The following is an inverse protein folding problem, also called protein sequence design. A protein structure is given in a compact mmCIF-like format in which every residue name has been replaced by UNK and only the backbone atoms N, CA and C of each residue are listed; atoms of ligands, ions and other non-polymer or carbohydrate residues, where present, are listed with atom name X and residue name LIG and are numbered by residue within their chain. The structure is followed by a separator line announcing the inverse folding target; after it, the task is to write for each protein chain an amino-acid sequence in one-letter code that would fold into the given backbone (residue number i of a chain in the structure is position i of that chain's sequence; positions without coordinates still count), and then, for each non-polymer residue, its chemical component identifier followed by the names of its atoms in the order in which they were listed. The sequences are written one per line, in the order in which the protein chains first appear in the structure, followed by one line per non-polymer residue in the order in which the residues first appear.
data_IF_499293285812
#
_entry.id   IF_499293285812
#
_cell.length_a   1.000
_cell.length_b   1.000
_cell.length_c   1.000
_cell.angle_alpha   90.00
_cell.angle_beta   90.00
_cell.angle_gamma   90.00
#
_symmetry.space_group_name_H-M   'P 1'
#
loop_
_entity.id
_entity.type
_entity.pdbx_description
1 polymer ?
#
# COMPACT_ATOMS: atom_id res chain seq x y z
N UNK A 1 -53.49 -1.20 -57.88
CA UNK A 1 -52.28 -1.04 -57.16
C UNK A 1 -52.63 -2.24 -56.00
N UNK A 2 -51.69 -3.29 -56.51
CA UNK A 2 -50.87 -3.99 -55.80
C UNK A 2 -49.73 -4.34 -56.00
N UNK A 3 -48.28 -3.96 -54.78
CA UNK A 3 -47.15 -4.26 -55.37
C UNK A 3 -46.51 -5.56 -54.66
N UNK A 4 -46.55 -6.12 -55.12
CA UNK A 4 -45.65 -7.88 -54.94
C UNK A 4 -44.23 -7.46 -55.08
N UNK A 5 -43.48 -7.40 -53.20
CA UNK A 5 -42.07 -7.46 -53.20
C UNK A 5 -41.29 -8.87 -53.26
N UNK A 6 -40.99 -9.38 -54.14
CA UNK A 6 -39.89 -10.64 -54.08
C UNK A 6 -38.63 -10.28 -53.19
N UNK A 7 -38.78 -11.26 -52.05
CA UNK A 7 -37.91 -11.26 -51.60
C UNK A 7 -36.62 -12.36 -51.84
N UNK A 8 -35.49 -11.84 -52.47
CA UNK A 8 -34.21 -12.83 -52.65
C UNK A 8 -33.33 -12.89 -51.51
N UNK A 9 -33.32 -13.76 -51.11
CA UNK A 9 -32.49 -14.55 -50.36
C UNK A 9 -30.77 -14.57 -50.97
N UNK A 10 -29.99 -13.76 -50.70
CA UNK A 10 -28.78 -13.81 -50.91
C UNK A 10 -27.69 -14.43 -49.70
N UNK A 11 -27.24 -15.13 -49.59
CA UNK A 11 -26.61 -15.95 -48.68
C UNK A 11 -24.95 -15.38 -48.54
N UNK A 12 -24.82 -14.86 -47.45
CA UNK A 12 -23.13 -14.35 -48.16
C UNK A 12 -22.63 -15.33 -46.72
N UNK A 13 -21.74 -16.47 -47.12
CA UNK A 13 -20.94 -17.45 -46.28
C UNK A 13 -19.78 -16.46 -46.02
N UNK A 14 -19.89 -16.76 -44.75
CA UNK A 14 -18.67 -15.80 -44.06
C UNK A 14 -17.31 -16.78 -43.68
N UNK A 15 -16.47 -16.25 -44.21
CA UNK A 15 -15.38 -17.04 -43.98
C UNK A 15 -14.59 -16.46 -43.30
N UNK A 16 -14.46 -17.04 -41.87
CA UNK A 16 -13.65 -16.69 -40.07
C UNK A 16 -12.28 -16.73 -40.80
N UNK A 17 -12.12 -15.56 -41.03
CA UNK A 17 -9.97 -15.21 -40.72
C UNK A 17 -9.65 -15.61 -39.68
N UNK A 18 -9.38 -16.55 -38.65
CA UNK A 18 -8.08 -16.28 -37.85
C UNK A 18 -7.27 -15.83 -37.70
N UNK A 19 -7.98 -14.16 -37.67
CA UNK A 19 -6.25 -13.84 -37.70
C UNK A 19 -5.64 -14.25 -35.95
N UNK A 20 -4.32 -14.46 -36.11
CA UNK A 20 -3.41 -14.47 -35.19
C UNK A 20 -3.39 -13.63 -34.67
N UNK A 21 -3.14 -12.90 -33.70
CA UNK A 21 -2.66 -11.90 -33.25
C UNK A 21 -0.88 -12.61 -32.60
N UNK A 22 -0.05 -11.26 -32.96
CA UNK A 22 1.27 -11.92 -32.53
C UNK A 22 1.18 -11.68 -31.24
N UNK A 23 1.53 -12.56 -30.52
CA UNK A 23 1.79 -12.89 -29.37
C UNK A 23 2.47 -11.38 -28.53
N UNK A 24 1.67 -10.60 -27.48
CA UNK A 24 2.79 -9.69 -26.89
C UNK A 24 3.44 -9.92 -26.20
N UNK A 25 4.74 -9.36 -26.98
CA UNK A 25 6.27 -9.80 -26.36
C UNK A 25 5.80 -9.05 -25.29
N UNK A 26 6.24 -9.39 -23.60
CA UNK A 26 6.62 -9.17 -22.69
C UNK A 26 7.24 -7.45 -22.44
N UNK A 27 6.30 -6.16 -22.74
CA UNK A 27 7.21 -5.17 -22.85
C UNK A 27 8.53 -5.32 -21.53
N UNK A 28 9.79 -4.81 -22.29
CA UNK A 28 10.55 -4.30 -21.04
C UNK A 28 10.31 -3.30 -20.19
N UNK A 29 10.21 -4.03 -18.74
CA UNK A 29 9.63 -3.08 -17.25
C UNK A 29 10.39 -1.70 -17.95
N UNK A 30 9.40 -0.79 -17.83
CA UNK A 30 10.14 0.56 -18.34
C UNK A 30 10.72 1.13 -17.16
N UNK A 31 12.09 1.51 -18.09
CA UNK A 31 13.31 1.76 -17.74
C UNK A 31 13.16 3.18 -17.06
N UNK A 32 14.12 3.37 -15.51
CA UNK A 32 13.81 4.55 -14.92
C UNK A 32 12.60 4.96 -13.85
N UNK A 33 11.75 3.75 -13.59
CA UNK A 33 10.67 3.85 -12.91
C UNK A 33 11.45 3.63 -11.54
N UNK A 34 11.24 4.36 -9.92
CA UNK A 34 10.74 3.67 -9.18
C UNK A 34 8.99 3.59 -8.36
N UNK A 35 9.63 3.05 -7.65
CA UNK A 35 8.00 2.92 -6.66
C UNK A 35 7.67 3.41 -5.11
N UNK A 36 7.26 4.11 -4.43
CA UNK A 36 7.36 4.41 -3.03
C UNK A 36 6.44 4.24 -2.33
N UNK A 37 6.24 3.32 -1.47
CA UNK A 37 5.62 3.87 -0.35
C UNK A 37 5.56 5.01 0.67
N UNK A 38 4.67 5.27 0.96
CA UNK A 38 4.49 6.95 1.68
C UNK A 38 3.48 6.62 2.89
N UNK A 39 4.20 7.24 4.05
CA UNK A 39 2.90 7.43 5.00
C UNK A 39 2.86 8.57 6.09
N UNK A 40 1.87 9.07 6.54
CA UNK A 40 2.29 10.54 7.22
C UNK A 40 0.50 10.89 7.54
N UNK A 41 0.29 12.33 7.29
CA UNK A 41 -1.08 12.86 7.74
C UNK A 41 -1.40 13.92 6.67
N UNK A 42 -2.72 13.58 6.45
CA UNK A 42 -3.21 15.26 5.87
C UNK A 42 -4.17 15.84 7.10
N UNK A 43 -3.52 17.11 7.43
CA UNK A 43 -3.99 17.39 9.09
C UNK A 43 -3.97 16.77 10.04
N UNK A 44 -5.01 16.04 10.37
CA UNK A 44 -4.84 15.39 11.73
C UNK A 44 -5.22 13.58 11.18
N UNK A 45 -5.45 13.63 10.25
CA UNK A 45 -6.11 12.15 9.35
C UNK A 45 -5.02 11.37 9.16
N UNK A 46 -4.48 10.47 9.74
CA UNK A 46 -3.38 9.30 9.08
C UNK A 46 -3.89 8.79 7.31
N UNK A 47 -3.06 8.82 6.69
CA UNK A 47 -2.67 8.57 4.90
C UNK A 47 -1.67 7.46 4.82
N UNK A 48 -1.58 6.85 3.83
CA UNK A 48 -0.59 6.25 3.47
C UNK A 48 -0.55 6.55 1.93
N UNK A 49 -0.29 5.96 1.00
CA UNK A 49 0.17 6.78 -0.35
C UNK A 49 1.09 5.91 -1.10
N UNK A 50 1.08 5.27 -1.93
CA UNK A 50 2.10 4.98 -3.22
C UNK A 50 1.74 5.98 -4.71
N UNK A 51 3.79 6.40 -4.76
CA UNK A 51 3.95 7.37 -5.87
C UNK A 51 4.91 6.19 -6.34
N UNK A 52 4.37 6.45 -8.20
CA UNK A 52 5.45 5.71 -8.94
C UNK A 52 5.96 7.17 -9.52
N UNK A 53 7.64 7.24 -9.83
CA UNK A 53 7.94 8.42 -10.78
C UNK A 53 9.69 7.47 -11.43
N UNK A 54 9.38 8.65 -12.01
CA UNK A 54 10.48 8.34 -13.64
C UNK A 54 11.68 9.16 -12.92
N UNK A 55 12.80 8.84 -13.40
CA UNK A 55 14.06 8.87 -13.01
C UNK A 55 14.70 9.88 -11.97
N UNK A 56 13.75 9.30 -11.17
CA UNK A 56 13.64 9.86 -9.62
C UNK A 56 13.17 10.99 -9.58
N UNK A 57 12.54 11.67 -10.55
CA UNK A 57 12.00 12.83 -10.58
C UNK A 57 10.34 13.09 -10.85
N UNK A 58 10.40 12.67 -12.03
CA UNK A 58 8.72 12.42 -12.68
C UNK A 58 7.76 11.80 -11.79
N UNK A 59 6.44 12.59 -11.56
CA UNK A 59 5.38 12.01 -10.85
C UNK A 59 4.71 10.92 -12.09
N UNK A 60 4.89 10.07 -12.35
CA UNK A 60 3.98 8.71 -13.22
C UNK A 60 2.62 8.67 -13.00
N UNK A 61 2.40 8.01 -11.55
CA UNK A 61 1.08 7.58 -11.55
C UNK A 61 1.20 7.08 -9.51
N UNK A 62 -0.06 7.29 -8.96
CA UNK A 62 -0.14 6.79 -7.97
C UNK A 62 -1.26 7.04 -7.05
N UNK A 63 -1.82 6.64 -5.75
CA UNK A 63 -2.99 6.59 -5.34
C UNK A 63 -2.55 6.60 -3.59
N UNK A 64 -3.60 7.35 -3.00
CA UNK A 64 -3.37 7.60 -1.47
C UNK A 64 -4.49 7.10 -0.99
N UNK A 65 -4.97 6.61 0.40
CA UNK A 65 -5.76 6.27 1.24
C UNK A 65 -5.96 6.83 2.76
N UNK A 66 -6.87 6.93 3.06
CA UNK A 66 -7.62 7.23 4.64
C UNK A 66 -6.79 5.83 5.43
N UNK A 67 -6.04 5.72 6.38
CA UNK A 67 -5.84 4.25 7.50
C UNK A 67 -7.41 3.90 7.72
N UNK A 68 -7.79 5.18 7.96
CA UNK A 68 -9.54 4.90 8.62
C UNK A 68 -10.32 3.95 7.61
N UNK A 69 -10.23 4.24 5.96
CA UNK A 69 -11.31 3.12 5.14
C UNK A 69 -10.31 1.96 4.35
N UNK A 70 -9.30 2.37 4.31
CA UNK A 70 -8.11 1.43 3.63
C UNK A 70 -8.41 1.32 1.97
N UNK A 71 -9.54 2.80 1.43
CA UNK A 71 -9.73 2.78 0.33
C UNK A 71 -8.92 3.36 -0.64
N UNK A 72 -8.03 3.41 -1.81
CA UNK A 72 -7.32 3.96 -2.93
C UNK A 72 -8.41 4.51 -3.17
N UNK A 73 -7.52 6.22 -3.27
CA UNK A 73 -8.10 6.91 -4.20
C UNK A 73 -7.04 7.45 -5.21
N UNK A 74 -7.25 7.10 -6.46
CA UNK A 74 -6.23 7.40 -7.36
C UNK A 74 -5.96 9.33 -7.62
N UNK A 75 -4.30 9.24 -8.15
CA UNK A 75 -3.84 10.03 -7.95
C UNK A 75 -3.13 10.54 -9.98
N UNK A 76 -4.11 11.77 -9.97
CA UNK A 76 -3.27 12.52 -11.19
C UNK A 76 -2.96 13.86 -10.82
N UNK A 77 -1.21 14.10 -11.72
CA UNK A 77 -0.37 14.85 -11.01
C UNK A 77 0.72 15.41 -12.32
N UNK A 78 1.29 15.62 -11.62
CA UNK A 78 3.14 16.46 -12.17
C UNK A 78 3.68 17.08 -11.33
N UNK A 79 4.62 17.07 -11.63
CA UNK A 79 6.12 17.63 -11.15
C UNK A 79 6.38 19.06 -11.91
N UNK A 80 6.44 20.12 -11.45
CA UNK A 80 6.99 21.60 -11.81
C UNK A 80 7.84 22.29 -11.12
N UNK A 81 9.20 21.90 -11.75
CA UNK A 81 10.49 22.28 -10.60
C UNK A 81 10.73 21.14 -9.39
N UNK A 82 10.41 22.12 -8.01
CA UNK A 82 10.23 21.55 -6.83
C UNK A 82 8.87 21.02 -6.37
N UNK A 83 7.88 21.65 -7.18
CA UNK A 83 6.65 21.61 -6.67
C UNK A 83 5.72 20.20 -7.71
N UNK A 84 5.24 19.43 -6.79
CA UNK A 84 4.09 18.34 -7.13
C UNK A 84 2.79 18.76 -6.50
N UNK A 85 2.25 18.52 -8.11
CA UNK A 85 0.71 19.03 -7.89
C UNK A 85 -0.43 17.35 -8.15
N UNK A 86 -0.78 16.88 -7.27
CA UNK A 86 -1.54 16.34 -7.34
C UNK A 86 -3.03 16.21 -7.44
N UNK A 87 -4.33 15.53 -7.47
CA UNK A 87 -5.39 15.49 -8.10
C UNK A 87 -6.35 14.68 -8.03
N UNK A 88 -7.31 14.45 -6.47
CA UNK A 88 -8.28 13.41 -6.82
C UNK A 88 -9.33 13.52 -7.87
N UNK A 89 -10.14 12.41 -8.20
CA UNK A 89 -11.30 12.02 -8.94
C UNK A 89 -11.94 13.59 -8.54
N UNK A 90 -12.56 13.40 -6.69
CA UNK A 90 -13.36 13.86 -6.50
C UNK A 90 -13.27 15.84 -5.89
N UNK A 91 -11.64 16.03 -6.77
CA UNK A 91 -11.68 17.28 -6.87
C UNK A 91 -10.52 18.07 -5.71
N UNK A 92 -10.27 17.21 -4.61
CA UNK A 92 -8.99 17.51 -3.71
C UNK A 92 -7.57 17.28 -4.53
N UNK A 93 -7.18 18.53 -4.44
CA UNK A 93 -5.38 18.84 -4.63
C UNK A 93 -4.75 18.90 -3.57
N UNK A 94 -3.45 18.40 -4.05
CA UNK A 94 -1.81 18.23 -3.18
C UNK A 94 -1.44 19.28 -3.69
N UNK A 95 -0.78 20.29 -3.40
CA UNK A 95 0.69 21.15 -3.85
C UNK A 95 1.68 20.26 -2.80
N UNK A 96 2.63 19.74 -2.69
CA UNK A 96 3.48 19.77 -2.10
C UNK A 96 5.14 19.86 -3.06
N UNK A 97 6.21 19.48 -1.86
CA UNK A 97 7.25 19.61 -2.21
C UNK A 97 8.58 18.76 -1.36
N UNK A 98 9.61 18.27 -2.09
CA UNK A 98 10.33 17.46 -1.76
C UNK A 98 10.66 17.90 0.02
N UNK A 99 10.80 16.94 0.90
CA UNK A 99 12.09 17.61 2.11
C UNK A 99 12.98 16.63 2.28
N UNK A 100 14.06 16.88 3.39
CA UNK A 100 15.20 16.07 3.76
C UNK A 100 15.87 16.79 5.11
N UNK A 101 15.65 15.43 5.67
CA UNK A 101 16.16 16.05 7.28
C UNK A 101 18.25 15.83 6.90
N UNK A 102 18.61 16.18 6.08
CA UNK A 102 20.22 15.98 5.63
C UNK A 102 20.51 17.63 5.15
N UNK A 103 21.72 17.96 5.77
CA UNK A 103 22.08 19.52 4.39
C UNK A 103 21.97 19.20 3.12
N UNK A 104 21.19 19.08 2.43
CA UNK A 104 21.51 19.27 1.17
C UNK A 104 21.95 20.72 0.13
N UNK A 105 23.10 20.96 1.20
CA UNK A 105 23.24 22.55 0.73
C UNK A 105 23.41 22.88 -1.08
N UNK A 106 22.85 23.07 -1.53
CA UNK A 106 23.36 23.73 -2.67
C UNK A 106 22.70 22.10 -4.04
N UNK A 107 21.92 21.29 -3.44
CA UNK A 107 21.45 19.82 -4.50
C UNK A 107 20.20 20.14 -4.28
N UNK A 108 19.64 20.14 -5.68
CA UNK A 108 18.07 20.23 -6.05
C UNK A 108 17.48 18.95 -5.38
N UNK A 109 16.37 18.66 -4.73
CA UNK A 109 15.79 17.64 -3.73
C UNK A 109 15.07 16.83 -4.95
N UNK A 110 15.15 15.58 -5.12
CA UNK A 110 14.42 14.03 -5.89
C UNK A 110 14.30 13.46 -4.85
N UNK A 111 13.44 12.48 -5.47
CA UNK A 111 12.73 11.34 -4.68
C UNK A 111 13.61 10.38 -4.17
N UNK A 112 14.91 10.46 -4.26
CA UNK A 112 15.99 9.76 -3.66
C UNK A 112 16.59 9.95 -3.06
N UNK A 113 17.23 11.56 -3.04
CA UNK A 113 17.91 11.57 -1.84
C UNK A 113 16.90 12.89 -0.40
N UNK A 114 15.58 12.73 -0.69
CA UNK A 114 14.49 12.62 -0.11
C UNK A 114 14.03 12.24 1.47
N UNK A 115 13.83 12.63 2.54
CA UNK A 115 12.76 11.57 3.23
C UNK A 115 11.32 11.69 3.09
N UNK A 116 11.03 12.75 2.49
CA UNK A 116 9.07 12.75 2.17
C UNK A 116 8.40 13.75 1.32
N UNK A 117 7.79 14.45 1.50
CA UNK A 117 6.54 15.10 0.91
C UNK A 117 6.09 16.44 1.90
N UNK A 118 6.23 17.82 1.97
CA UNK A 118 5.22 18.99 2.45
C UNK A 118 5.25 19.50 1.84
N UNK A 119 3.71 20.08 2.18
CA UNK A 119 2.80 21.02 1.90
C UNK A 119 1.63 20.98 2.35
N UNK A 120 0.08 21.30 1.19
CA UNK A 120 -0.84 21.49 1.77
C UNK A 120 -1.87 20.46 0.78
N UNK A 121 -2.90 19.94 1.61
CA UNK A 121 -4.28 19.74 0.50
C UNK A 121 -5.22 20.16 0.72
N UNK A 122 -5.97 20.74 -0.56
CA UNK A 122 -7.27 21.61 -0.79
C UNK A 122 -8.81 21.12 -1.40
N UNK A 123 -9.52 21.45 -0.62
CA UNK A 123 -10.73 20.98 -1.47
C UNK A 123 -12.24 22.04 -0.62
N UNK A 124 -12.36 22.29 -2.20
CA UNK A 124 -13.25 24.04 -1.81
C UNK A 124 -12.35 24.71 -0.77
N UNK A 125 -13.30 25.35 0.18
CA UNK A 125 -12.61 26.38 0.90
C UNK A 125 -11.76 25.87 1.84
N UNK A 126 -11.56 24.24 2.54
CA UNK A 126 -10.91 23.53 3.35
C UNK A 126 -9.42 23.65 2.68
N UNK A 127 -8.22 23.87 3.59
CA UNK A 127 -7.07 23.36 3.49
C UNK A 127 -6.45 22.93 4.58
N UNK A 128 -5.45 21.88 4.23
CA UNK A 128 -4.94 21.03 5.34
C UNK A 128 -3.41 21.14 5.08
N UNK A 129 -2.93 21.17 5.94
CA UNK A 129 -1.08 20.80 6.01
C UNK A 129 -0.75 19.51 5.92
N UNK A 130 -0.29 19.15 4.87
CA UNK A 130 0.59 17.20 4.69
C UNK A 130 1.78 17.46 5.01
N UNK A 131 1.93 15.99 5.42
CA UNK A 131 3.73 15.98 6.36
C UNK A 131 3.57 14.35 5.70
N UNK A 132 4.11 14.04 5.09
CA UNK A 132 4.78 12.63 4.59
C UNK A 132 5.83 12.05 4.78
N UNK A 133 6.54 11.19 5.16
CA UNK A 133 7.92 10.20 5.02
C UNK A 133 7.86 8.94 3.99
N UNK A 134 8.97 9.14 3.16
CA UNK A 134 9.39 7.82 2.84
C UNK A 134 9.14 6.52 3.58
N UNK A 135 8.64 5.56 3.36
CA UNK A 135 9.04 4.61 4.09
C UNK A 135 9.23 3.31 3.31
N UNK A 136 9.02 3.58 2.14
CA UNK A 136 9.67 2.30 1.25
C UNK A 136 9.98 2.70 -0.20
N UNK A 137 10.92 2.14 -0.74
CA UNK A 137 11.36 2.31 -2.18
C UNK A 137 11.75 1.24 -3.06
N UNK A 138 11.36 1.11 -4.28
CA UNK A 138 12.19 0.18 -5.07
C UNK A 138 12.09 0.78 -6.83
N UNK A 139 12.60 -0.04 -7.40
CA UNK A 139 13.04 -0.03 -8.42
C UNK A 139 11.72 -0.50 -9.55
N UNK A 140 11.48 -0.36 -10.90
CA UNK A 140 10.30 -0.38 -11.49
C UNK A 140 8.64 -0.04 -10.62
N UNK A 141 8.10 -0.55 -11.98
CA UNK A 141 6.33 -0.04 -11.36
C UNK A 141 5.62 -0.09 -10.65
N UNK A 142 4.52 -0.41 -9.71
CA UNK A 142 3.93 -1.03 -8.53
C UNK A 142 3.83 -2.56 -9.30
N UNK A 143 4.68 -3.29 -8.15
CA UNK A 143 4.40 -4.78 -8.27
C UNK A 143 2.39 -5.35 -8.06
N UNK A 144 2.37 -6.20 -9.50
CA UNK A 144 1.03 -6.24 -9.69
C UNK A 144 -0.15 -7.12 -8.46
N UNK A 145 1.20 -8.02 -7.62
CA UNK A 145 0.84 -8.36 -6.88
C UNK A 145 1.97 -7.99 -5.74
N UNK A 146 1.77 -7.58 -4.43
CA UNK A 146 2.88 -7.05 -3.69
C UNK A 146 3.03 -8.41 -2.54
N UNK A 147 2.15 -9.21 -2.60
CA UNK A 147 2.58 -10.18 -1.83
C UNK A 147 3.08 -11.81 -2.14
N UNK A 148 3.24 -12.12 -3.24
CA UNK A 148 3.88 -12.77 -3.71
C UNK A 148 4.67 -13.39 -3.44
N UNK A 149 5.75 -12.84 -2.70
CA UNK A 149 7.09 -13.56 -2.00
C UNK A 149 6.35 -14.25 -0.71
N UNK A 150 5.05 -14.49 -0.06
CA UNK A 150 4.90 -15.04 1.08
C UNK A 150 3.50 -15.75 0.83
N UNK A 151 2.37 -15.03 -0.38
CA UNK A 151 1.36 -16.36 -0.75
C UNK A 151 0.82 -16.25 -2.12
N UNK A 152 0.88 -17.36 -2.93
CA UNK A 152 -0.56 -16.85 -4.00
C UNK A 152 -2.11 -16.58 -3.60
N UNK A 153 -2.77 -16.50 -2.43
CA UNK A 153 -3.94 -15.72 -1.78
C UNK A 153 -3.94 -14.08 -2.32
N UNK A 154 -5.20 -13.58 -2.79
CA UNK A 154 -5.19 -12.20 -3.18
C UNK A 154 -4.70 -11.43 -2.44
N UNK A 155 -3.87 -10.09 -2.75
CA UNK A 155 -3.74 -8.94 -1.57
C UNK A 155 -4.27 -8.41 -1.04
N UNK A 156 -5.92 -8.24 -0.90
CA UNK A 156 -7.15 -8.39 -0.10
C UNK A 156 -6.91 -9.20 0.80
N UNK A 157 -6.82 -10.64 0.66
CA UNK A 157 -6.73 -11.68 2.29
C UNK A 157 -5.78 -11.35 2.80
N UNK A 158 -4.29 -10.97 2.44
CA UNK A 158 -3.38 -11.05 3.49
C UNK A 158 -3.51 -9.49 4.23
N UNK A 159 -4.17 -8.46 3.62
CA UNK A 159 -4.15 -7.11 4.20
C UNK A 159 -5.55 -7.52 5.19
N UNK A 160 -6.75 -8.01 4.91
CA UNK A 160 -7.58 -8.31 5.61
C UNK A 160 -7.34 -9.20 6.71
N UNK A 161 -6.10 -10.10 6.73
CA UNK A 161 -5.73 -11.29 7.52
C UNK A 161 -4.61 -10.49 9.00
N UNK A 162 -4.12 -9.34 8.23
CA UNK A 162 -3.38 -8.54 8.81
C UNK A 162 -4.15 -6.95 9.54
N UNK A 163 -5.29 -6.66 9.08
CA UNK A 163 -6.00 -5.91 9.80
C UNK A 163 -6.85 -6.68 10.99
N UNK A 164 -7.54 -7.69 10.53
CA UNK A 164 -8.15 -8.30 11.80
C UNK A 164 -7.36 -9.11 13.13
N UNK A 165 -5.83 -9.23 13.19
CA UNK A 165 -5.25 -9.30 14.20
C UNK A 165 -4.70 -7.55 14.60
N UNK A 166 -5.07 -6.70 13.96
CA UNK A 166 -4.70 -5.32 14.43
C UNK A 166 -5.76 -4.79 15.03
N UNK A 167 -6.77 -5.40 14.91
CA UNK A 167 -8.60 -4.55 15.08
C UNK A 167 -9.03 -5.36 16.15
N UNK A 168 -8.73 -7.00 16.50
CA UNK A 168 -8.69 -8.05 17.57
C UNK A 168 -8.21 -7.39 18.59
N UNK A 169 -6.62 -7.47 18.51
CA UNK A 169 -5.52 -6.63 19.70
C UNK A 169 -6.46 -5.33 20.53
N UNK A 170 -6.32 -4.19 19.59
CA UNK A 170 -6.61 -3.10 19.66
C UNK A 170 -8.18 -2.77 20.86
N UNK A 171 -8.97 -3.94 20.67
CA UNK A 171 -10.51 -3.86 21.11
C UNK A 171 -10.45 -5.14 22.17
N UNK A 172 -8.82 -5.27 22.63
CA UNK A 172 -8.89 -6.40 23.73
C UNK A 172 -9.47 -8.05 23.49
N UNK A 173 -9.80 -8.11 21.87
CA UNK A 173 -10.59 -9.32 21.67
C UNK A 173 -9.18 -10.71 21.56
N UNK A 174 -8.26 -10.69 22.64
CA UNK A 174 -7.67 -11.97 22.93
C UNK A 174 -7.91 -12.90 22.15
N UNK A 175 -8.94 -13.70 22.24
CA UNK A 175 -9.30 -14.81 21.40
C UNK A 175 -8.87 -14.91 19.99
N UNK A 176 -10.02 -13.90 19.65
CA UNK A 176 -9.59 -13.40 18.07
C UNK A 176 -8.30 -13.10 17.66
N UNK A 177 -7.54 -12.45 18.02
CA UNK A 177 -6.28 -12.00 18.04
C UNK A 177 -5.47 -13.06 17.97
N UNK A 178 -5.35 -14.25 19.17
CA UNK A 178 -4.97 -15.17 19.28
C UNK A 178 -5.20 -16.28 18.12
N UNK A 179 -6.18 -16.18 17.35
CA UNK A 179 -6.73 -17.27 16.58
C UNK A 179 -6.43 -16.61 14.92
N UNK A 180 -5.69 -15.13 15.03
CA UNK A 180 -5.05 -14.72 13.57
C UNK A 180 -3.16 -14.46 13.81
N UNK A 181 -2.94 -15.58 14.75
CA UNK A 181 -1.59 -15.87 14.77
C UNK A 181 -1.12 -17.11 14.35
N UNK A 182 0.46 -16.99 13.43
CA UNK A 182 0.93 -18.06 13.08
C UNK A 182 1.65 -18.53 13.86
N UNK A 183 1.21 -20.00 14.81
CA UNK A 183 1.93 -20.48 15.85
C UNK A 183 3.44 -21.23 14.99
N UNK A 184 4.32 -21.24 15.69
CA UNK A 184 4.95 -20.77 17.07
C UNK A 184 5.16 -19.39 17.04
N UNK A 185 4.64 -18.35 17.46
CA UNK A 185 4.93 -16.81 17.31
C UNK A 185 6.51 -16.61 18.26
N UNK A 186 7.15 -16.16 17.64
CA UNK A 186 7.89 -15.14 18.08
C UNK A 186 7.98 -13.71 18.43
N UNK A 187 8.25 -13.61 19.89
CA UNK A 187 8.10 -11.96 20.82
C UNK A 187 9.14 -11.58 21.35
N UNK A 188 9.78 -10.67 20.08
CA UNK A 188 11.13 -10.19 20.20
C UNK A 188 10.83 -8.60 21.57
N UNK A 189 11.67 -8.53 22.53
CA UNK A 189 12.36 -7.58 23.82
C UNK A 189 12.88 -7.86 24.31
N UNK A 190 13.18 -7.53 25.47
CA UNK A 190 14.51 -7.17 26.30
C UNK A 190 14.73 -8.96 26.42
N UNK A 191 13.81 -9.90 26.81
CA UNK A 191 13.80 -11.01 26.54
C UNK A 191 13.59 -12.38 25.77
N UNK A 192 13.88 -12.23 24.35
CA UNK A 192 13.25 -12.98 23.26
C UNK A 192 12.41 -14.14 23.68
N UNK A 193 11.54 -14.09 23.52
CA UNK A 193 10.44 -15.61 23.15
C UNK A 193 9.65 -16.35 22.30
N UNK A 194 9.46 -17.45 22.39
CA UNK A 194 8.35 -18.37 21.82
C UNK A 194 7.54 -18.88 22.24
N UNK A 195 6.49 -18.36 21.50
CA UNK A 195 4.82 -18.63 22.03
C UNK A 195 4.41 -19.88 21.33
N UNK A 196 4.49 -20.79 22.11
CA UNK A 196 4.13 -22.13 20.87
C UNK A 196 2.64 -22.51 20.36
N UNK A 197 1.40 -21.92 21.17
CA UNK A 197 0.38 -22.02 20.74
C UNK A 197 -1.03 -21.21 21.01
N UNK A 198 -1.77 -21.45 20.81
CA UNK A 198 -3.20 -19.84 21.77
C UNK A 198 -2.87 -20.01 22.88
N UNK A 199 -2.90 -21.27 23.75
CA UNK A 199 -3.39 -21.22 25.40
C UNK A 199 -2.05 -20.39 25.92
N UNK A 200 -0.42 -20.97 25.39
CA UNK A 200 0.34 -19.91 26.10
C UNK A 200 0.65 -18.46 25.50
N UNK A 201 -0.12 -17.97 24.56
CA UNK A 201 -0.35 -16.40 24.23
C UNK A 201 -1.28 -15.66 25.12
N UNK A 202 -2.52 -16.50 25.58
CA UNK A 202 -3.60 -15.72 26.71
C UNK A 202 -3.21 -16.09 27.74
N UNK A 203 -2.71 -17.33 28.08
CA UNK A 203 -1.87 -16.85 29.13
C UNK A 203 -0.66 -15.63 29.76
N UNK A 204 -0.22 -15.41 28.64
CA UNK A 204 0.72 -14.20 28.61
C UNK A 204 0.80 -12.70 28.00
N UNK A 205 -1.18 -13.08 28.00
CA UNK A 205 -1.27 -11.77 27.05
C UNK A 205 -0.85 -10.39 27.58
N UNK A 206 -0.47 -9.85 28.76
CA UNK A 206 -0.98 -8.96 29.54
C UNK A 206 0.64 -8.41 29.38
N UNK A 207 1.67 -9.67 29.49
CA UNK A 207 3.12 -9.51 29.25
C UNK A 207 3.39 -8.84 27.71
N UNK A 208 2.85 -9.33 26.85
CA UNK A 208 2.86 -9.04 25.20
C UNK A 208 1.99 -8.19 25.26
N UNK A 209 1.03 -7.92 25.25
CA UNK A 209 0.27 -6.58 24.76
C UNK A 209 0.08 -5.61 25.71
N UNK A 210 1.38 -4.69 25.83
CA UNK A 210 1.22 -3.74 26.57
C UNK A 210 0.78 -2.27 26.15
N UNK A 211 0.13 -1.62 26.68
CA UNK A 211 0.18 -0.08 26.35
C UNK A 211 0.75 0.30 25.36
N UNK A 212 2.25 0.43 25.55
CA UNK A 212 2.78 0.98 24.68
C UNK A 212 2.45 -0.14 22.80
N UNK A 213 2.66 -1.11 23.16
CA UNK A 213 2.40 -2.14 21.93
C UNK A 213 1.05 -1.78 21.59
N UNK A 214 0.01 -1.84 22.20
CA UNK A 214 -1.66 -1.61 22.08
C UNK A 214 -1.75 -0.08 21.23
N UNK A 215 -0.91 0.62 21.31
CA UNK A 215 -0.78 1.79 20.89
C UNK A 215 -0.26 1.82 19.78
N UNK A 216 1.22 1.61 19.30
CA UNK A 216 2.02 0.96 18.15
C UNK A 216 0.83 0.18 17.18
N UNK A 217 0.22 -0.79 17.47
CA UNK A 217 -0.64 -1.60 17.00
C UNK A 217 -2.17 -0.52 16.26
N UNK A 218 -2.45 0.10 17.12
CA UNK A 218 -4.01 1.66 17.06
C UNK A 218 -3.42 1.99 15.49
N UNK A 219 -2.19 2.65 15.81
CA UNK A 219 -1.57 3.50 14.56
C UNK A 219 -0.87 2.92 13.34
N UNK A 220 -0.89 1.24 12.94
CA UNK A 220 -0.55 0.61 12.34
C UNK A 220 -1.32 0.85 11.17
N UNK A 221 -1.08 0.13 9.77
CA UNK A 221 -1.44 0.38 8.42
C UNK A 221 -1.78 -0.65 8.04
N UNK A 222 -2.28 -1.73 8.13
CA UNK A 222 -2.08 -3.31 7.24
C UNK A 222 -2.59 -3.19 5.67
N UNK A 223 -2.31 -1.92 5.06
CA UNK A 223 -2.57 -2.04 3.37
C UNK A 223 -0.64 -1.73 2.86
N UNK A 224 -0.79 -2.18 1.91
CA UNK A 224 0.48 -2.01 0.87
C UNK A 224 1.97 -2.20 1.99
N UNK A 225 1.55 -3.11 2.29
CA UNK A 225 2.94 -3.71 3.72
C UNK A 225 3.96 -3.89 2.81
N UNK A 226 5.09 -3.45 3.80
CA UNK A 226 6.46 -3.84 3.15
C UNK A 226 6.60 -5.23 3.15
N UNK A 227 7.36 -6.00 2.00
CA UNK A 227 7.46 -7.54 1.95
C UNK A 227 8.84 -7.47 2.15
N UNK A 228 9.27 -8.52 3.14
CA UNK A 228 10.73 -9.08 2.53
C UNK A 228 11.29 -10.62 2.91
N UNK A 229 11.73 -11.43 3.17
CA UNK A 229 12.04 -12.49 3.13
C UNK A 229 10.70 -13.30 3.42
N UNK A 230 9.52 -13.69 2.58
CA UNK A 230 8.27 -14.01 2.43
C UNK A 230 7.37 -13.57 3.87
N UNK A 231 7.30 -12.29 4.54
CA UNK A 231 6.34 -11.59 5.64
C UNK A 231 6.39 -10.08 5.13
N UNK A 232 5.00 -9.89 5.62
CA UNK A 232 4.67 -8.49 5.62
C UNK A 232 4.93 -7.76 6.71
N UNK A 233 5.08 -6.70 6.55
CA UNK A 233 5.60 -5.49 7.63
C UNK A 233 4.93 -4.70 8.00
N UNK A 234 4.06 -4.67 9.16
CA UNK A 234 3.51 -3.49 9.70
C UNK A 234 4.28 -3.25 10.66
N UNK A 235 3.44 -0.99 10.78
CA UNK A 235 4.09 -0.36 12.17
C UNK A 235 5.53 0.06 12.11
N UNK A 236 5.99 -0.08 11.12
CA UNK A 236 7.81 0.13 10.96
C UNK A 236 8.51 -1.07 11.85
N UNK A 237 7.89 -2.20 11.38
CA UNK A 237 7.93 -3.69 12.35
C UNK A 237 7.62 -3.90 13.60
N UNK A 238 6.75 -3.26 13.88
CA UNK A 238 6.18 -3.76 15.20
C UNK A 238 5.25 -4.89 15.00
N UNK A 239 4.75 -5.52 14.11
CA UNK A 239 4.36 -7.22 13.69
C UNK A 239 5.02 -7.47 12.09
N UNK A 240 5.00 -8.88 11.63
CA UNK A 240 5.76 -9.36 10.59
C UNK A 240 4.14 -10.62 10.77
N UNK A 241 3.90 -10.69 9.56
CA UNK A 241 2.81 -11.76 9.18
C UNK A 241 3.27 -12.33 7.87
N UNK A 242 3.37 -13.39 8.21
CA UNK A 242 3.39 -14.78 7.38
C UNK A 242 2.10 -14.92 6.54
N UNK A 243 1.89 -15.94 5.79
CA UNK A 243 1.08 -16.52 4.94
C UNK A 243 -0.32 -16.67 6.04
N UNK A 244 0.17 -17.26 6.98
CA UNK A 244 -0.84 -17.33 7.61
C UNK A 244 -1.35 -16.90 8.77
N UNK A 245 -0.66 -15.53 9.63
CA UNK A 245 -1.16 -14.62 10.27
C UNK A 245 0.16 -14.12 10.88
N UNK A 246 -0.15 -13.48 12.56
CA UNK A 246 1.07 -12.97 12.90
C UNK A 246 2.30 -13.28 13.47
N UNK A 247 3.32 -13.54 12.77
CA UNK A 247 4.32 -14.11 13.31
C UNK A 247 5.68 -13.30 13.71
N UNK A 248 5.71 -12.57 13.84
CA UNK A 248 6.83 -12.01 14.71
C UNK A 248 6.00 -10.35 14.94
N UNK A 249 5.95 -10.28 16.99
CA UNK A 249 5.86 -9.14 17.14
C UNK A 249 7.17 -8.56 18.08
N UNK A 250 7.28 -7.55 17.63
CA UNK A 250 8.17 -6.78 18.61
C UNK A 250 7.78 -5.80 19.74
N UNK A 251 7.78 -6.38 20.50
CA UNK A 251 7.58 -5.66 21.52
C UNK A 251 8.89 -4.49 22.08
N UNK A 252 8.46 -3.32 22.40
CA UNK A 252 9.19 -2.50 22.54
C UNK A 252 8.83 -1.64 24.09
#
# INVERSE_FOLDING_TARGET
MAFAIKAAAVGVAATLALALAPNARAEDPPKGLSTFGISGKIGTYPVGMQLTVRDHRDFVSGHYFYVKTLTDIPLTGRMDGDILTLREPSGGAFRLHLVSNASTRGQTLTFYNSTGLAGTWTQGVRTLPVEIGFSTSYDGPPRARRYEEMTDEPDAVVEARAAKFLKAAVRGDRAAAADAVSYPLRVNGDRPKTIRNKTELLTQWNSIFTPALLVALRDAVPHEMFVRQGMAMVGDGVVWFDAKGAKVINGR
#
